data_IF_245133643377
#
_entry.id   IF_245133643377
#
_cell.length_a   1.000
_cell.length_b   1.000
_cell.length_c   1.000
_cell.angle_alpha   90.00
_cell.angle_beta   90.00
_cell.angle_gamma   90.00
#
_symmetry.space_group_name_H-M   'P 1'
#
loop_
_entity.id
_entity.type
_entity.pdbx_description
1 polymer ?
#
# COMPACT_ATOMS: atom_id res chain seq x y z
N UNK A 1 -20.70 13.86 -0.89
CA UNK A 1 -20.04 13.34 0.12
C UNK A 1 -19.32 14.14 1.02
N UNK A 2 -18.19 15.01 0.33
CA UNK A 2 -16.69 15.58 1.18
C UNK A 2 -18.12 16.63 1.80
N UNK A 3 -18.75 17.67 1.09
CA UNK A 3 -19.61 18.77 1.60
C UNK A 3 -20.65 18.39 2.33
N UNK A 4 -21.04 17.43 2.42
CA UNK A 4 -21.91 16.55 3.88
C UNK A 4 -21.05 16.30 5.44
N UNK A 5 -19.81 15.70 5.12
CA UNK A 5 -18.92 15.69 5.73
C UNK A 5 -18.76 17.05 6.68
N UNK A 6 -18.28 17.60 5.97
CA UNK A 6 -17.73 19.01 6.25
C UNK A 6 -18.98 19.87 7.07
N UNK A 7 -20.03 20.14 6.52
CA UNK A 7 -21.29 20.61 7.69
C UNK A 7 -21.01 19.57 8.96
N UNK A 8 -20.32 18.61 9.14
CA UNK A 8 -20.90 17.95 10.37
C UNK A 8 -19.37 18.32 10.57
N UNK A 9 -18.81 19.39 10.42
CA UNK A 9 -17.52 19.93 10.77
C UNK A 9 -16.48 18.73 11.12
N UNK A 10 -16.51 17.82 10.25
CA UNK A 10 -15.09 16.65 10.29
C UNK A 10 -14.00 16.57 9.32
N UNK A 11 -13.09 16.36 8.98
CA UNK A 11 -12.08 16.31 8.26
C UNK A 11 -12.49 14.74 7.19
N UNK A 12 -12.47 14.84 5.59
CA UNK A 12 -12.50 13.59 4.82
C UNK A 12 -11.42 13.23 3.87
N UNK A 13 -10.85 11.98 4.49
CA UNK A 13 -9.83 11.43 3.19
C UNK A 13 -10.45 10.17 2.81
N UNK A 14 -9.44 9.66 1.66
CA UNK A 14 -9.74 8.39 1.36
C UNK A 14 -8.52 7.67 1.15
N UNK A 15 -8.72 6.31 1.16
CA UNK A 15 -7.40 5.52 1.18
C UNK A 15 -7.38 4.79 -0.19
N UNK A 16 -6.36 5.61 -1.14
CA UNK A 16 -5.84 4.70 -2.63
C UNK A 16 -5.09 3.38 -2.21
N UNK A 17 -6.02 2.39 -3.10
CA UNK A 17 -5.83 0.96 -3.00
C UNK A 17 -5.47 0.49 -4.30
N UNK A 18 -4.76 -0.16 -4.46
CA UNK A 18 -4.28 -0.99 -5.77
C UNK A 18 -4.00 -2.85 -5.12
N UNK A 19 -4.75 -3.68 -5.60
CA UNK A 19 -4.84 -4.84 -5.42
C UNK A 19 -3.82 -6.01 -5.39
N UNK A 20 -3.14 -5.67 -6.37
CA UNK A 20 -1.81 -6.57 -7.09
C UNK A 20 -2.51 -8.16 -7.35
N UNK A 21 -1.37 -8.96 -7.22
CA UNK A 21 -2.06 -10.36 -6.94
C UNK A 21 -3.60 -10.79 -6.02
N UNK A 22 -3.94 -10.38 -5.22
CA UNK A 22 -5.31 -10.25 -4.56
C UNK A 22 -6.31 -9.84 -5.66
N UNK A 23 -6.26 -9.83 -6.92
CA UNK A 23 -7.22 -9.22 -7.58
C UNK A 23 -8.03 -10.32 -8.27
N UNK A 24 -9.48 -9.70 -7.54
CA UNK A 24 -10.43 -11.26 -7.65
C UNK A 24 -10.70 -11.22 -9.12
N UNK A 25 -11.05 -13.00 -9.58
CA UNK A 25 -11.65 -13.19 -11.19
C UNK A 25 -13.25 -12.35 -11.21
N UNK A 26 -13.87 -12.40 -9.92
CA UNK A 26 -15.16 -11.44 -10.31
C UNK A 26 -15.09 -10.65 -11.18
N UNK A 27 -13.60 -9.61 -11.19
CA UNK A 27 -13.45 -8.45 -11.90
C UNK A 27 -13.64 -9.36 -13.35
N UNK A 28 -12.99 -10.43 -13.74
CA UNK A 28 -13.37 -10.50 -15.24
C UNK A 28 -14.68 -10.96 -15.72
N UNK A 29 -15.61 -10.90 -14.55
CA UNK A 29 -17.35 -10.92 -14.98
C UNK A 29 -17.69 -9.51 -15.66
N UNK A 30 -16.95 -8.85 -14.93
CA UNK A 30 -17.25 -6.94 -15.52
C UNK A 30 -16.94 -6.78 -17.41
N UNK A 31 -18.07 -6.42 -17.89
CA UNK A 31 -17.94 -6.08 -19.11
C UNK A 31 -17.19 -4.94 -19.71
N UNK A 32 -16.56 -3.93 -18.39
CA UNK A 32 -15.55 -3.57 -19.00
C UNK A 32 -13.89 -4.12 -19.67
N UNK A 33 -13.87 -5.41 -18.72
CA UNK A 33 -12.41 -6.37 -19.09
C UNK A 33 -12.93 -7.18 -20.14
N UNK A 34 -11.55 -7.29 -20.79
CA UNK A 34 -11.55 -8.56 -21.67
C UNK A 34 -11.70 -10.07 -21.68
N UNK A 35 -12.40 -10.68 -21.79
CA UNK A 35 -13.40 -11.77 -21.04
C UNK A 35 -11.92 -12.56 -21.97
N UNK A 36 -10.89 -12.22 -22.42
CA UNK A 36 -10.24 -13.06 -22.73
C UNK A 36 -8.63 -12.84 -22.54
N UNK A 37 -8.73 -11.83 -22.05
CA UNK A 37 -7.17 -11.43 -21.23
C UNK A 37 -6.62 -12.32 -20.23
N UNK A 38 -5.53 -12.95 -20.61
CA UNK A 38 -4.62 -14.05 -20.54
C UNK A 38 -4.36 -13.70 -18.46
N UNK A 39 -4.24 -12.30 -18.18
CA UNK A 39 -3.82 -11.78 -17.21
C UNK A 39 -4.94 -10.69 -16.98
N UNK A 40 -5.58 -10.74 -15.92
CA UNK A 40 -6.52 -10.28 -14.92
C UNK A 40 -5.77 -9.73 -13.58
N UNK A 41 -4.88 -10.09 -13.17
CA UNK A 41 -4.18 -9.33 -12.09
C UNK A 41 -2.74 -9.12 -12.44
N UNK A 42 -1.48 -8.00 -11.94
CA UNK A 42 -0.38 -7.59 -12.10
C UNK A 42 -0.17 -7.65 -10.83
N UNK A 43 1.37 -7.85 -10.57
CA UNK A 43 1.97 -8.07 -9.24
C UNK A 43 3.84 -7.73 -9.64
N UNK A 44 4.47 -7.81 -9.04
CA UNK A 44 6.01 -7.65 -8.76
C UNK A 44 6.61 -9.05 -9.32
N UNK A 45 5.66 -9.77 -9.62
CA UNK A 45 6.31 -11.22 -10.16
C UNK A 45 5.51 -11.88 -9.99
N UNK A 46 5.39 -13.02 -10.88
CA UNK A 46 4.65 -14.48 -11.18
C UNK A 46 4.45 -15.37 -10.07
N UNK A 47 4.10 -14.57 -8.87
CA UNK A 47 4.00 -15.74 -7.81
C UNK A 47 2.62 -15.38 -7.13
N UNK A 48 1.68 -16.74 -7.23
CA UNK A 48 0.53 -16.81 -6.76
C UNK A 48 0.20 -16.61 -5.34
N UNK A 49 -1.32 -16.56 -5.06
CA UNK A 49 -1.61 -16.57 -3.19
C UNK A 49 -0.89 -17.58 -2.92
N UNK A 50 -0.11 -17.93 -1.91
CA UNK A 50 0.92 -18.98 -1.47
C UNK A 50 -0.30 -20.19 -0.68
N UNK A 51 -1.55 -19.09 0.05
CA UNK A 51 -2.51 -19.47 0.86
C UNK A 51 -3.64 -20.03 0.39
N UNK A 52 -3.87 -19.94 -0.89
CA UNK A 52 -4.84 -20.15 -1.85
C UNK A 52 -4.72 -21.16 -3.13
N UNK A 53 -5.18 -22.52 -2.60
CA UNK A 53 -4.76 -23.82 -3.74
C UNK A 53 -5.52 -23.39 -5.40
N UNK A 54 -4.67 -23.63 -5.97
CA UNK A 54 -5.03 -23.05 -7.34
C UNK A 54 -5.29 -21.94 -7.45
N UNK A 55 -5.17 -20.82 -6.59
CA UNK A 55 -5.11 -19.48 -7.06
C UNK A 55 -4.01 -18.95 -8.42
N UNK A 56 -4.75 -18.05 -9.38
CA UNK A 56 -3.97 -17.64 -10.55
C UNK A 56 -2.41 -17.23 -10.08
N UNK A 57 -2.08 -17.54 -11.15
CA UNK A 57 -1.24 -16.71 -11.04
C UNK A 57 -0.90 -15.30 -11.72
N UNK A 58 -0.31 -14.29 -11.07
CA UNK A 58 -0.23 -12.86 -12.05
C UNK A 58 0.74 -12.70 -12.92
N UNK A 59 0.42 -11.62 -13.62
CA UNK A 59 1.86 -10.94 -14.81
C UNK A 59 2.49 -10.06 -14.17
N UNK A 60 3.78 -10.62 -14.25
CA UNK A 60 4.99 -9.94 -13.56
C UNK A 60 4.56 -8.30 -14.36
N UNK A 61 4.89 -7.10 -13.28
CA UNK A 61 4.68 -6.01 -14.06
C UNK A 61 5.89 -5.65 -15.09
N UNK A 62 5.61 -5.21 -16.12
CA UNK A 62 7.08 -4.09 -16.91
C UNK A 62 7.41 -3.05 -16.47
N UNK A 63 8.39 -2.50 -17.02
CA UNK A 63 8.31 -1.17 -16.14
C UNK A 63 7.68 -0.12 -16.82
N UNK A 64 6.74 0.03 -17.80
CA UNK A 64 5.68 1.04 -18.13
C UNK A 64 4.21 0.79 -17.71
N UNK A 65 3.85 -0.61 -17.24
CA UNK A 65 3.05 -1.02 -16.08
C UNK A 65 3.03 0.10 -15.13
N UNK A 66 4.67 -0.48 -14.39
CA UNK A 66 5.04 0.28 -13.01
C UNK A 66 4.73 1.48 -12.98
N UNK A 67 5.11 2.51 -13.95
CA UNK A 67 5.13 4.23 -13.85
C UNK A 67 3.80 4.29 -14.34
N UNK A 68 2.59 3.18 -15.15
CA UNK A 68 1.48 3.55 -14.94
C UNK A 68 0.70 3.59 -13.72
N UNK A 69 0.63 2.92 -13.26
CA UNK A 69 0.12 2.69 -11.86
C UNK A 69 0.72 4.05 -10.69
N UNK A 70 2.11 4.46 -10.98
CA UNK A 70 2.65 5.70 -10.30
C UNK A 70 1.73 6.39 -10.17
N UNK A 71 1.91 6.49 -11.87
CA UNK A 71 1.01 8.08 -12.31
C UNK A 71 -0.21 7.91 -12.07
N UNK A 72 -0.82 6.91 -12.19
CA UNK A 72 -2.21 6.86 -11.68
C UNK A 72 -2.66 6.83 -10.14
N UNK A 73 -1.88 6.42 -9.04
CA UNK A 73 -1.76 7.07 -7.81
C UNK A 73 -2.00 8.43 -7.41
N UNK A 74 -0.58 9.48 -8.41
CA UNK A 74 -0.66 10.37 -8.17
C UNK A 74 -1.99 11.37 -8.79
N UNK A 75 -2.36 10.90 -10.14
CA UNK A 75 -3.94 11.13 -10.52
C UNK A 75 -4.75 10.83 -9.87
N UNK A 76 -4.96 9.97 -9.36
CA UNK A 76 -6.12 9.89 -8.12
C UNK A 76 -6.13 10.18 -6.89
N UNK A 77 -4.96 10.80 -6.80
CA UNK A 77 -4.54 11.94 -5.06
C UNK A 77 -5.27 13.29 -5.61
N UNK A 78 -5.11 13.72 -7.24
CA UNK A 78 -5.58 15.21 -7.50
C UNK A 78 -6.75 15.46 -7.50
N UNK A 79 -7.50 13.78 -8.46
CA UNK A 79 -9.08 13.55 -7.78
C UNK A 79 -10.15 13.56 -6.54
N UNK A 80 -9.34 12.99 -5.90
CA UNK A 80 -10.00 13.48 -4.69
C UNK A 80 -9.55 14.70 -3.90
N UNK A 81 -8.52 15.25 -4.03
CA UNK A 81 -8.84 16.25 -3.41
C UNK A 81 -9.57 17.73 -4.48
N UNK A 82 -9.63 17.47 -5.54
CA UNK A 82 -10.63 18.37 -6.52
C UNK A 82 -11.82 18.15 -6.51
N UNK A 83 -12.23 16.60 -5.82
CA UNK A 83 -13.59 16.56 -5.20
C UNK A 83 -13.73 17.17 -4.02
N UNK A 84 -13.20 17.66 -3.02
CA UNK A 84 -13.12 18.37 -2.11
C UNK A 84 -12.46 17.87 -0.92
N UNK A 85 -11.88 16.55 -1.10
CA UNK A 85 -11.68 15.73 0.17
C UNK A 85 -10.63 16.37 0.52
N UNK A 86 -9.61 16.26 2.21
CA UNK A 86 -8.91 17.23 2.95
C UNK A 86 -7.37 16.50 2.48
N UNK A 87 -7.78 15.19 2.09
CA UNK A 87 -6.36 14.54 2.20
C UNK A 87 -6.60 12.94 1.97
N UNK A 88 -5.80 12.73 1.62
CA UNK A 88 -5.31 11.08 0.94
C UNK A 88 -4.31 9.89 2.00
N UNK A 89 -4.91 8.60 1.74
CA UNK A 89 -4.12 7.84 2.76
C UNK A 89 -3.77 6.85 1.42
N UNK A 90 -1.90 6.59 0.88
CA UNK A 90 -1.75 5.52 0.58
C UNK A 90 -1.69 4.10 1.03
N UNK A 91 -1.95 3.36 0.75
CA UNK A 91 -2.45 2.04 1.19
C UNK A 91 -1.06 1.01 1.13
N UNK A 92 0.10 0.86 1.83
CA UNK A 92 1.03 0.18 1.71
C UNK A 92 1.17 -0.60 2.68
N UNK A 93 0.09 -1.58 2.75
CA UNK A 93 -0.40 -2.33 3.76
C UNK A 93 -0.59 -3.54 3.30
N UNK A 94 -1.21 -4.43 4.33
CA UNK A 94 -1.67 -5.59 4.38
C UNK A 94 -1.80 -6.67 2.78
N UNK A 95 -0.63 -6.71 2.07
CA UNK A 95 -0.08 -7.24 1.43
C UNK A 95 -0.93 -7.40 0.14
N UNK A 96 -1.40 -6.38 -0.68
CA UNK A 96 -1.63 -5.15 -1.54
C UNK A 96 0.07 -5.05 -2.40
N UNK A 97 -0.62 -4.58 -3.25
CA UNK A 97 0.30 -4.21 -4.45
C UNK A 97 1.50 -3.49 -3.57
N UNK A 98 1.51 -2.19 -3.16
CA UNK A 98 2.79 -1.46 -2.64
C UNK A 98 3.45 -2.17 -1.20
N UNK A 99 2.98 -3.11 -0.82
CA UNK A 99 3.42 -3.84 0.04
C UNK A 99 4.04 -5.29 -0.34
N UNK A 100 3.72 -5.70 -1.73
CA UNK A 100 4.33 -6.69 -2.73
C UNK A 100 5.33 -6.00 -2.79
N UNK A 101 5.69 -5.03 -3.83
CA UNK A 101 7.13 -4.26 -4.26
C UNK A 101 7.79 -4.62 -2.98
N UNK A 102 7.96 -4.51 -1.65
CA UNK A 102 8.48 -4.01 -0.52
C UNK A 102 8.71 -5.90 0.31
N UNK A 103 7.51 -6.68 -0.01
CA UNK A 103 8.13 -7.93 0.43
C UNK A 103 8.91 -9.17 -0.27
N UNK A 104 9.98 -9.40 0.75
CA UNK A 104 10.99 -10.43 -0.29
C UNK A 104 10.38 -11.48 -0.90
N UNK A 105 8.84 -11.80 -0.34
CA UNK A 105 8.01 -13.01 -0.25
C UNK A 105 7.13 -12.76 -1.82
N UNK A 106 6.69 -11.76 -2.11
CA UNK A 106 6.34 -11.51 -3.26
C UNK A 106 6.80 -10.35 -4.65
N UNK A 107 8.17 -10.26 -3.66
CA UNK A 107 9.32 -9.45 -5.34
C UNK A 107 10.48 -10.21 -5.41
N UNK A 108 10.64 -10.91 -6.35
CA UNK A 108 11.19 -11.85 -6.76
C UNK A 108 12.39 -10.78 -8.01
N UNK A 109 12.30 -9.96 -8.44
CA UNK A 109 12.86 -8.99 -9.51
C UNK A 109 14.02 -8.52 -8.91
N UNK A 110 15.21 -8.90 -9.84
CA UNK A 110 16.29 -8.23 -9.93
C UNK A 110 16.78 -7.15 -11.25
N UNK A 111 15.62 -6.12 -11.20
CA UNK A 111 16.17 -4.88 -11.82
C UNK A 111 15.43 -3.74 -10.50
N UNK A 112 15.39 -2.69 -11.25
CA UNK A 112 15.43 -1.34 -10.57
C UNK A 112 14.29 -1.15 -9.64
N UNK A 113 13.38 -2.37 -9.59
CA UNK A 113 12.24 -2.53 -8.59
C UNK A 113 12.35 -3.93 -7.64
N UNK A 114 13.19 -4.06 -7.59
CA UNK A 114 13.77 -5.56 -6.70
C UNK A 114 14.58 -5.79 -6.56
N UNK A 115 15.01 -7.13 -5.65
CA UNK A 115 15.83 -7.55 -4.83
C UNK A 115 16.80 -7.08 -4.00
N UNK A 116 17.63 -6.04 -4.02
CA UNK A 116 17.74 -5.33 -2.40
C UNK A 116 16.94 -4.31 -1.80
N UNK A 117 16.74 -4.15 -0.26
CA UNK A 117 15.81 -2.86 0.33
C UNK A 117 15.56 -1.68 -0.53
N UNK A 118 16.96 -1.64 -1.15
CA UNK A 118 16.95 0.25 -1.93
C UNK A 118 15.84 0.18 -3.05
N UNK A 119 16.02 -0.90 -3.91
CA UNK A 119 15.07 -1.12 -4.96
C UNK A 119 13.62 -1.47 -4.67
N UNK A 120 13.46 -2.51 -3.59
CA UNK A 120 11.83 -2.63 -3.15
C UNK A 120 11.58 -1.60 -2.70
N UNK A 121 12.08 -0.42 -1.80
CA UNK A 121 11.67 0.90 -1.89
C UNK A 121 11.09 1.86 -2.50
N UNK A 122 12.18 1.71 -3.61
CA UNK A 122 12.04 2.61 -4.98
C UNK A 122 10.13 2.77 -5.71
N UNK A 123 9.32 1.47 -5.48
CA UNK A 123 7.96 1.85 -6.14
C UNK A 123 7.58 2.68 -4.81
N UNK A 124 7.31 2.26 -2.92
CA UNK A 124 6.15 3.08 -2.60
C UNK A 124 6.80 4.38 -2.09
N UNK A 125 8.26 5.02 -2.64
CA UNK A 125 8.59 6.46 -3.05
C UNK A 125 8.51 7.11 -3.62
N UNK A 126 8.28 6.35 -4.97
CA UNK A 126 8.39 7.09 -6.21
C UNK A 126 6.01 7.25 -6.29
N UNK A 127 5.90 6.43 -5.66
CA UNK A 127 4.12 6.42 -5.39
C UNK A 127 3.84 7.74 -4.67
N UNK A 128 4.54 8.09 -3.65
CA UNK A 128 4.24 9.26 -2.40
C UNK A 128 4.79 10.25 -3.00
N UNK A 129 5.83 10.47 -3.61
CA UNK A 129 6.33 11.53 -4.64
C UNK A 129 5.36 11.53 -5.92
N UNK A 130 4.56 11.00 -6.26
CA UNK A 130 3.60 11.33 -7.28
C UNK A 130 2.75 11.98 -6.86
N UNK A 131 1.85 11.57 -5.58
CA UNK A 131 0.87 11.95 -4.55
C UNK A 131 1.14 13.50 -3.87
N UNK A 132 2.24 13.54 -3.50
CA UNK A 132 2.49 14.49 -2.73
C UNK A 132 2.56 15.82 -3.91
N UNK A 133 3.50 15.22 -5.04
CA UNK A 133 3.56 16.43 -6.63
C UNK A 133 1.85 16.34 -6.85
N UNK A 134 1.48 16.01 -6.87
CA UNK A 134 -0.05 15.72 -7.40
C UNK A 134 -1.42 16.87 -6.65
N UNK A 135 -1.49 16.50 -5.39
CA UNK A 135 -2.26 17.42 -4.35
C UNK A 135 -1.78 18.73 -4.03
N UNK A 136 -0.17 18.87 -4.19
CA UNK A 136 0.41 20.02 -3.16
C UNK A 136 1.12 20.46 -1.67
N UNK A 137 1.37 21.17 -0.96
CA UNK A 137 1.66 20.93 0.66
C UNK A 137 -0.03 21.36 1.24
N UNK A 138 -1.18 21.76 0.58
CA UNK A 138 -1.82 21.88 1.96
C UNK A 138 -3.11 20.69 2.18
N UNK A 139 -3.43 19.61 1.17
CA UNK A 139 -3.89 18.68 1.54
C UNK A 139 -2.94 17.49 1.84
N UNK A 140 -3.77 16.61 3.18
CA UNK A 140 -2.75 16.00 4.20
C UNK A 140 -2.56 15.10 3.33
N UNK A 141 -1.28 14.28 3.49
CA UNK A 141 -0.86 12.55 2.44
C UNK A 141 -0.55 12.28 3.76
N UNK A 142 -0.97 10.74 3.96
CA UNK A 142 0.17 9.81 4.69
C UNK A 142 0.06 8.50 4.07
N UNK A 143 0.67 7.36 4.80
CA UNK A 143 0.61 6.23 4.06
C UNK A 143 0.23 5.22 5.76
N UNK A 144 -0.52 4.26 5.34
CA UNK A 144 -0.85 2.97 6.31
C UNK A 144 -0.12 1.78 6.01
N UNK A 145 0.68 1.05 6.99
CA UNK A 145 1.64 0.53 6.62
C UNK A 145 1.71 -0.69 7.68
N UNK A 146 1.58 -1.85 7.76
CA UNK A 146 1.71 -2.89 8.79
C UNK A 146 2.99 -3.12 9.73
N UNK A 147 2.61 -3.11 10.98
CA UNK A 147 3.89 -3.48 11.65
C UNK A 147 4.74 -4.81 11.60
N UNK A 148 3.98 -5.54 11.01
CA UNK A 148 4.55 -7.04 10.85
C UNK A 148 3.25 -7.52 9.77
N UNK A 149 3.94 -8.66 9.14
CA UNK A 149 3.40 -9.65 8.22
C UNK A 149 2.82 -10.90 9.06
N UNK A 150 3.78 -10.85 9.89
CA UNK A 150 3.44 -12.48 10.55
C UNK A 150 3.58 -13.07 9.72
N UNK A 151 4.03 -13.55 8.85
CA UNK A 151 4.54 -14.56 7.44
C UNK A 151 5.77 -14.85 7.59
N UNK A 152 5.91 -16.04 7.41
CA UNK A 152 7.17 -16.43 7.33
C UNK A 152 7.84 -16.08 6.32
N UNK A 153 9.06 -15.06 6.16
CA UNK A 153 9.46 -15.46 4.78
C UNK A 153 9.37 -13.50 4.31
N UNK A 154 8.26 -13.08 5.01
CA UNK A 154 8.19 -11.63 4.59
C UNK A 154 8.22 -10.83 5.67
N UNK A 155 7.82 -9.52 5.83
CA UNK A 155 8.45 -8.48 6.33
C UNK A 155 7.83 -8.53 7.75
N UNK A 156 9.05 -8.36 8.77
CA UNK A 156 8.69 -8.11 10.42
C UNK A 156 9.14 -6.73 10.93
N UNK A 157 8.48 -6.56 11.97
CA UNK A 157 8.70 -5.40 12.54
C UNK A 157 10.19 -4.71 12.40
N UNK A 158 11.87 -5.55 13.00
CA UNK A 158 12.44 -4.19 12.30
C UNK A 158 12.71 -4.15 11.02
N UNK A 159 12.33 -5.00 10.18
CA UNK A 159 12.12 -4.81 8.78
C UNK A 159 11.33 -3.50 7.96
N UNK A 160 9.90 -3.02 8.64
CA UNK A 160 8.89 -1.95 8.88
C UNK A 160 9.47 -1.21 9.28
N UNK A 161 10.46 -0.86 10.62
CA UNK A 161 10.92 0.01 11.35
C UNK A 161 12.17 0.59 10.01
N UNK A 162 12.31 -0.28 9.49
CA UNK A 162 13.53 0.36 8.37
C UNK A 162 12.83 1.16 7.24
N UNK A 163 11.86 0.48 7.16
CA UNK A 163 11.00 1.12 5.90
C UNK A 163 10.44 2.20 6.37
N UNK A 164 9.81 2.29 7.42
CA UNK A 164 9.14 3.71 7.97
C UNK A 164 10.41 4.61 7.87
N UNK A 165 11.68 4.50 8.82
CA UNK A 165 12.53 5.64 8.82
C UNK A 165 13.16 6.12 6.82
N UNK A 166 13.51 5.02 6.15
CA UNK A 166 13.47 5.65 4.81
C UNK A 166 12.40 6.35 3.98
N UNK A 167 11.09 6.14 4.71
CA UNK A 167 10.10 6.62 3.78
C UNK A 167 9.81 7.87 4.64
N UNK A 168 10.36 8.31 5.63
CA UNK A 168 10.19 9.87 6.25
C UNK A 168 11.33 10.35 5.79
N UNK A 169 12.52 10.26 5.54
CA UNK A 169 13.49 10.56 4.65
C UNK A 169 13.24 10.88 3.81
N UNK A 170 12.58 10.37 2.98
CA UNK A 170 12.51 10.40 1.26
C UNK A 170 11.40 11.31 1.08
N UNK A 171 10.46 11.09 1.44
CA UNK A 171 9.22 11.65 1.11
C UNK A 171 7.73 12.45 1.79
N UNK A 172 7.77 13.37 1.49
CA UNK A 172 6.89 14.28 2.66
C UNK A 172 5.36 14.15 2.86
N UNK A 173 5.39 12.89 3.90
CA UNK A 173 4.22 12.63 4.25
C UNK A 173 3.84 13.86 5.89
N UNK A 174 2.46 13.70 5.79
CA UNK A 174 2.25 14.25 7.31
C UNK A 174 1.81 13.47 8.56
N UNK A 175 1.48 12.01 7.96
CA UNK A 175 1.49 11.11 8.93
C UNK A 175 1.55 9.32 8.74
N UNK A 176 1.98 8.43 9.86
CA UNK A 176 2.03 6.97 9.53
C UNK A 176 0.55 6.33 10.52
N UNK A 177 0.20 5.62 9.39
CA UNK A 177 -1.20 5.13 10.14
C UNK A 177 -0.44 3.52 9.94
N UNK A 178 -0.68 2.75 11.25
CA UNK A 178 -0.22 1.49 11.29
C UNK A 178 -0.94 0.77 11.86
N UNK A 179 -1.16 -0.49 10.99
CA UNK A 179 -2.02 -1.71 11.28
C UNK A 179 -1.08 -3.14 11.46
N UNK A 180 -1.36 -4.43 11.86
CA UNK A 180 -0.90 -5.39 11.35
C UNK A 180 -1.17 -6.42 10.46
N UNK A 181 -0.51 -7.57 10.16
CA UNK A 181 -0.53 -8.42 9.86
C UNK A 181 -1.17 -8.28 7.90
N UNK A 182 -0.74 -9.71 7.07
CA UNK A 182 -1.48 -9.66 6.07
C UNK A 182 -2.54 -10.36 5.84
N UNK A 183 -3.25 -10.52 4.20
CA UNK A 183 -4.07 -11.56 4.31
C UNK A 183 -4.43 -13.11 5.27
N UNK A 184 -2.52 -13.16 5.03
CA UNK A 184 -2.21 -14.68 5.53
C UNK A 184 -2.44 -14.88 6.66
N UNK A 185 -2.58 -13.73 7.55
CA UNK A 185 -2.30 -13.49 9.15
C UNK A 185 -2.55 -12.46 9.55
N UNK A 186 -4.17 -12.69 10.56
CA UNK A 186 -4.07 -11.16 10.99
C UNK A 186 -5.00 -10.38 10.52
N UNK A 187 -5.06 -10.15 9.41
CA UNK A 187 -5.54 -8.94 8.59
C UNK A 187 -7.30 -8.13 9.47
N UNK A 188 -7.83 -8.98 9.71
CA UNK A 188 -9.12 -9.30 10.63
C UNK A 188 -8.65 -9.96 11.95
N UNK A 189 -8.90 -9.03 13.16
CA UNK A 189 -8.07 -9.73 14.22
C UNK A 189 -9.51 -10.27 14.87
N UNK A 190 -9.13 -11.81 15.58
CA UNK A 190 -9.76 -12.69 16.05
C UNK A 190 -10.49 -11.52 17.15
N UNK A 191 -11.72 -12.36 17.65
CA UNK A 191 -12.24 -11.57 18.79
C UNK A 191 -11.59 -12.24 19.97
N UNK A 192 -10.70 -12.93 19.98
CA UNK A 192 -9.80 -13.20 21.62
C UNK A 192 -8.84 -12.86 21.69
N UNK A 193 -8.52 -11.72 20.37
CA UNK A 193 -7.38 -10.69 20.98
C UNK A 193 -8.05 -9.53 22.25
N UNK A 194 -7.30 -8.65 23.06
CA UNK A 194 -7.95 -7.98 23.89
C UNK A 194 -7.83 -6.33 23.01
N UNK A 195 -8.57 -5.77 23.32
CA UNK A 195 -8.97 -4.26 22.36
C UNK A 195 -7.17 -3.54 23.07
N UNK A 196 -6.88 -2.86 21.46
CA UNK A 196 -5.97 -2.39 21.51
C UNK A 196 -4.97 -3.12 21.37
N UNK A 197 -4.33 -4.13 20.97
CA UNK A 197 -3.54 -5.04 20.60
C UNK A 197 -2.22 -4.78 19.89
N UNK A 198 -2.57 -4.10 19.19
CA UNK A 198 -1.48 -3.55 17.88
C UNK A 198 -0.92 -2.67 18.76
N UNK A 199 -1.05 -1.89 19.70
CA UNK A 199 -0.82 -1.18 20.07
C UNK A 199 0.55 -0.94 20.46
N UNK A 200 0.82 -2.08 20.93
CA UNK A 200 2.45 -2.78 21.52
C UNK A 200 3.13 -2.70 20.29
N UNK A 201 2.83 -3.34 18.74
CA UNK A 201 3.33 -3.25 17.90
C UNK A 201 3.66 -2.22 17.26
N UNK A 202 2.78 -1.25 17.15
CA UNK A 202 3.21 0.27 16.79
C UNK A 202 4.00 0.98 17.58
N UNK A 203 4.16 0.47 18.48
CA UNK A 203 4.93 1.56 19.29
C UNK A 203 6.54 1.45 18.70
N UNK A 204 7.42 0.39 18.44
CA UNK A 204 8.67 0.86 17.63
C UNK A 204 8.77 1.68 16.44
N UNK A 205 7.08 1.79 15.46
CA UNK A 205 7.24 2.58 14.68
C UNK A 205 7.20 4.04 14.88
N UNK A 206 6.48 4.49 16.13
CA UNK A 206 6.15 5.35 16.77
C UNK A 206 7.74 6.07 17.35
N UNK A 207 8.42 5.31 17.61
CA UNK A 207 10.27 5.26 17.88
C UNK A 207 11.03 5.54 16.74
N UNK A 208 10.56 5.84 15.72
CA UNK A 208 11.43 6.28 14.03
C UNK A 208 10.15 7.10 13.65
N UNK A 209 8.85 7.08 13.69
CA UNK A 209 8.21 8.17 13.17
C UNK A 209 8.07 9.43 14.29
N UNK A 210 8.50 10.64 13.32
CA UNK A 210 8.24 11.74 14.31
C UNK A 210 9.87 12.43 15.01
N UNK A 211 10.31 13.41 14.73
CA UNK A 211 9.43 14.96 14.92
C UNK A 211 9.50 15.68 13.69
N UNK A 212 8.74 16.30 13.03
CA UNK A 212 9.04 17.92 12.54
C UNK A 212 8.81 18.73 13.31
N UNK A 213 9.58 19.32 14.02
CA UNK A 213 9.89 20.31 15.02
C UNK A 213 9.60 21.81 14.43
#
# INVERSE_FOLDING_TARGET
MAEAVHAEGAKLAIQLLHTGVRSMLAFKQDTRFDPDAEWFSRAPSQIPLGETPGAMTPKAMDDGEIEEIIDAFGAAAARAVAAGLDGVEFHLSHGYLPWQFLSPLYNHRDDAWGGDFERRLQFPVRCLDAMRSAVGDQPFLGYRINSTSFWPGDLETPDVVEVVRELEKRCDVDYVSVSAGVHHAFIHTPMHFEQGWERDLASPIKAVSGSRS
#
